data_IF_452161955741
#
_entry.id   IF_452161955741
#
_cell.length_a   1.000
_cell.length_b   1.000
_cell.length_c   1.000
_cell.angle_alpha   90.00
_cell.angle_beta   90.00
_cell.angle_gamma   90.00
#
_symmetry.space_group_name_H-M   'P 1'
#
loop_
_entity.id
_entity.type
_entity.pdbx_description
1 polymer ?
#
# COMPACT_ATOMS: atom_id res chain seq x y z
N UNK A 1 -7.60 -1.83 11.22
CA UNK A 1 -8.62 -2.45 10.09
C UNK A 1 -7.61 -3.20 8.94
N UNK A 2 -6.94 -1.78 8.08
CA UNK A 2 -6.27 -2.30 7.10
C UNK A 2 -4.89 -3.25 7.14
N UNK A 3 -4.56 -3.36 8.33
CA UNK A 3 -3.10 -4.37 9.02
C UNK A 3 -3.23 -5.65 8.91
N UNK A 4 -5.22 -5.70 9.44
CA UNK A 4 -5.38 -6.99 9.21
C UNK A 4 -5.87 -8.12 8.34
N UNK A 5 -6.77 -6.64 7.35
CA UNK A 5 -6.95 -7.28 6.25
C UNK A 5 -5.76 -7.51 5.62
N UNK A 6 -4.33 -6.63 5.35
CA UNK A 6 -3.54 -6.89 4.45
C UNK A 6 -2.21 -7.93 4.93
N UNK A 7 -2.66 -8.55 6.27
CA UNK A 7 -1.68 -9.42 7.19
C UNK A 7 -0.62 -8.38 7.45
N UNK A 8 -0.35 -7.34 7.21
CA UNK A 8 0.54 -6.67 7.45
C UNK A 8 1.79 -6.20 8.48
N UNK A 9 3.21 -6.28 8.55
CA UNK A 9 3.72 -5.73 10.46
C UNK A 9 3.13 -4.33 10.62
N UNK A 10 3.11 -4.23 11.76
CA UNK A 10 2.56 -3.06 12.75
C UNK A 10 3.23 -2.20 12.10
N UNK A 11 4.81 -1.79 11.88
CA UNK A 11 5.18 -1.09 11.25
C UNK A 11 5.31 -0.40 9.89
N UNK A 12 4.68 -0.71 9.14
CA UNK A 12 4.17 -0.49 7.98
C UNK A 12 3.15 1.01 8.25
N UNK A 13 3.46 2.11 6.81
CA UNK A 13 2.96 3.28 7.51
C UNK A 13 1.34 2.92 6.99
N UNK A 14 0.62 4.11 7.55
CA UNK A 14 -0.48 4.10 7.61
C UNK A 14 -0.99 4.53 6.28
N UNK A 15 -0.30 5.37 5.10
CA UNK A 15 -0.88 5.51 3.95
C UNK A 15 -0.53 4.22 3.09
N UNK A 16 0.78 3.44 3.37
CA UNK A 16 1.07 2.55 2.24
C UNK A 16 0.09 1.13 2.83
N UNK A 17 -0.43 0.81 4.34
CA UNK A 17 -1.26 0.14 4.24
C UNK A 17 -2.43 0.24 3.65
N UNK A 18 -3.23 1.52 4.13
CA UNK A 18 -4.26 1.68 3.08
C UNK A 18 -4.77 1.48 1.52
N UNK A 19 -3.48 1.73 1.02
CA UNK A 19 -3.29 1.53 -0.42
C UNK A 19 -3.22 -0.07 -0.77
N UNK A 20 -2.68 -0.60 0.28
CA UNK A 20 -1.99 -2.19 -0.23
C UNK A 20 -3.42 -2.81 0.12
N UNK A 21 -4.26 -2.34 1.33
CA UNK A 21 -5.65 -2.93 2.03
C UNK A 21 -6.66 -2.51 0.78
N UNK A 22 -6.60 -1.70 0.05
CA UNK A 22 -7.66 -1.70 -0.70
C UNK A 22 -8.50 -0.26 -0.16
N UNK A 23 -7.95 0.08 0.85
CA UNK A 23 -9.52 1.19 1.74
C UNK A 23 -8.86 2.33 1.81
N UNK A 24 -10.20 2.96 1.04
CA UNK A 24 -10.10 4.79 1.07
C UNK A 24 -9.80 5.04 2.44
N UNK A 25 -9.23 6.25 2.70
CA UNK A 25 -8.36 7.03 4.05
C UNK A 25 -10.18 7.51 4.45
N UNK A 26 -10.16 7.20 5.77
CA UNK A 26 -11.13 7.89 6.57
C UNK A 26 -12.04 9.11 6.52
N UNK A 27 -11.44 10.05 6.22
CA UNK A 27 -11.54 11.67 6.03
C UNK A 27 -12.32 11.98 4.86
N UNK A 28 -11.26 10.90 3.19
CA UNK A 28 -11.59 10.99 1.94
C UNK A 28 -13.18 10.47 2.23
N UNK A 29 -13.15 9.42 2.40
CA UNK A 29 -14.94 8.61 2.72
C UNK A 29 -15.56 9.30 3.37
N UNK A 30 -15.30 10.65 4.27
CA UNK A 30 -16.43 11.31 5.06
C UNK A 30 -16.74 12.34 4.03
N UNK A 31 -15.68 12.89 3.65
CA UNK A 31 -15.69 14.14 2.37
C UNK A 31 -16.75 13.58 1.25
N UNK A 32 -16.82 12.66 0.97
CA UNK A 32 -17.78 11.73 0.05
C UNK A 32 -19.07 11.66 0.47
N UNK A 33 -19.51 11.75 1.46
CA UNK A 33 -20.56 11.65 2.25
C UNK A 33 -21.09 12.94 2.20
N UNK A 34 -20.32 13.74 3.00
CA UNK A 34 -20.82 15.23 3.26
C UNK A 34 -21.40 16.02 1.55
N UNK A 35 -20.73 15.41 0.44
CA UNK A 35 -20.64 16.02 -0.40
C UNK A 35 -22.59 15.49 -1.03
N UNK A 36 -22.38 13.79 -0.56
CA UNK A 36 -23.88 13.57 -1.19
C UNK A 36 -25.21 14.12 0.24
N UNK A 37 -24.52 14.34 0.70
CA UNK A 37 -25.67 15.03 1.85
C UNK A 37 -26.08 16.40 1.64
N UNK A 38 -24.85 16.96 0.74
CA UNK A 38 -25.71 18.61 0.50
C UNK A 38 -26.10 18.72 -0.47
N UNK A 39 -25.56 17.67 -1.72
CA UNK A 39 -26.88 17.54 -2.86
C UNK A 39 -27.97 17.25 -3.17
N UNK A 40 -28.30 16.01 -2.10
CA UNK A 40 -29.21 15.77 -1.86
C UNK A 40 -30.62 16.56 -0.86
N UNK A 41 -29.96 17.41 0.14
CA UNK A 41 -30.05 19.00 0.58
C UNK A 41 -30.95 19.81 -0.52
N UNK A 42 -29.65 19.73 -1.82
CA UNK A 42 -30.29 20.87 -2.64
C UNK A 42 -30.50 20.58 -3.69
N UNK A 43 -31.78 19.06 -3.91
CA UNK A 43 -32.45 18.31 -4.94
C UNK A 43 -31.68 18.13 -5.77
N UNK A 44 -30.01 18.49 -5.63
CA UNK A 44 -29.23 17.36 -7.01
C UNK A 44 -29.24 15.96 -7.24
N UNK A 45 -28.95 16.35 -8.35
CA UNK A 45 -28.50 14.49 -9.30
C UNK A 45 -27.26 14.57 -8.89
N UNK A 46 -26.69 13.41 -7.66
CA UNK A 46 -25.16 13.22 -8.21
C UNK A 46 -25.24 11.49 -8.42
N UNK A 47 -24.41 11.75 -9.79
CA UNK A 47 -23.95 10.44 -10.42
C UNK A 47 -22.80 10.04 -8.84
N UNK A 48 -22.65 8.96 -8.47
CA UNK A 48 -22.28 7.78 -7.64
C UNK A 48 -20.85 7.88 -8.53
N UNK A 49 -21.10 7.56 -9.41
CA UNK A 49 -19.40 7.20 -10.33
C UNK A 49 -18.94 8.10 -10.32
N UNK A 50 -19.19 9.32 -10.14
CA UNK A 50 -18.36 11.25 -10.51
C UNK A 50 -17.76 10.81 -8.89
N UNK A 51 -18.65 11.11 -8.02
CA UNK A 51 -18.35 11.20 -6.76
C UNK A 51 -17.09 10.04 -6.52
N UNK A 52 -17.21 9.02 -6.31
CA UNK A 52 -16.18 8.08 -6.43
C UNK A 52 -14.48 8.23 -7.29
N UNK A 53 -14.20 8.72 -8.41
CA UNK A 53 -13.95 9.01 -9.17
C UNK A 53 -12.82 10.61 -8.50
N UNK A 54 -13.55 11.27 -7.99
CA UNK A 54 -13.12 12.16 -7.09
C UNK A 54 -12.47 11.93 -6.25
N UNK A 55 -12.90 11.00 -5.10
CA UNK A 55 -12.43 10.60 -4.52
C UNK A 55 -11.00 10.20 -4.37
N UNK A 56 -11.06 8.92 -5.70
CA UNK A 56 -9.68 8.30 -5.87
C UNK A 56 -8.45 9.74 -6.54
N UNK A 57 -9.18 10.28 -6.94
CA UNK A 57 -8.09 11.55 -7.52
C UNK A 57 -7.47 12.60 -6.40
N UNK A 58 -8.26 12.53 -5.43
CA UNK A 58 -7.83 13.02 -3.84
C UNK A 58 -7.20 11.83 -3.31
N UNK A 59 -6.79 11.06 -3.09
CA UNK A 59 -6.65 10.16 -2.68
C UNK A 59 -5.24 9.90 -3.43
N UNK A 60 -5.06 9.52 -5.01
CA UNK A 60 -3.86 9.55 -5.68
C UNK A 60 -2.90 10.81 -5.34
N UNK A 61 -3.77 12.31 -5.04
CA UNK A 61 -3.01 13.51 -5.08
C UNK A 61 -2.01 13.19 -3.25
N UNK A 62 -2.93 12.87 -2.15
CA UNK A 62 -2.55 12.33 -1.12
C UNK A 62 -1.08 11.38 -1.32
N UNK A 63 -1.60 10.00 -1.58
CA UNK A 63 -0.99 9.44 -1.48
C UNK A 63 0.81 10.00 -2.52
N UNK A 64 0.73 10.58 -3.52
CA UNK A 64 1.67 11.26 -4.16
C UNK A 64 3.00 12.00 -3.53
N UNK A 65 1.90 12.49 -2.52
CA UNK A 65 2.82 13.75 -1.63
C UNK A 65 3.19 13.19 -0.82
N UNK A 66 3.01 11.94 0.25
CA UNK A 66 3.47 10.93 1.78
C UNK A 66 5.19 11.15 0.97
N UNK A 67 5.93 11.60 1.88
CA UNK A 67 7.37 11.18 2.09
C UNK A 67 7.67 9.54 2.36
N UNK A 68 6.48 9.00 2.37
CA UNK A 68 7.11 7.66 3.38
C UNK A 68 6.20 6.64 2.13
N UNK A 69 6.82 5.48 1.91
CA UNK A 69 6.03 4.42 1.15
C UNK A 69 6.83 4.35 -0.14
N UNK A 70 7.89 5.05 -0.45
CA UNK A 70 8.55 5.16 -1.79
C UNK A 70 8.64 3.85 -2.50
N UNK A 71 8.73 2.07 -1.73
CA UNK A 71 8.75 1.30 -2.14
C UNK A 71 7.69 0.61 -2.73
N UNK A 72 6.56 0.71 -1.96
CA UNK A 72 5.09 1.01 -2.32
C UNK A 72 4.57 1.52 -3.34
N UNK A 73 4.89 2.78 -3.64
CA UNK A 73 5.01 3.66 -4.70
C UNK A 73 5.75 3.25 -6.14
N UNK A 74 6.49 2.36 -5.87
CA UNK A 74 7.16 2.48 -7.30
C UNK A 74 6.37 1.18 -7.93
N UNK A 75 6.15 0.39 -6.97
CA UNK A 75 5.10 -1.33 -7.37
C UNK A 75 3.39 -0.88 -7.29
N UNK A 76 3.09 0.28 -6.73
CA UNK A 76 1.81 0.54 -6.67
C UNK A 76 1.43 2.04 -7.05
N UNK A 77 1.84 2.77 -8.44
CA UNK A 77 1.81 4.11 -9.23
C UNK A 77 0.25 4.53 -9.10
N UNK A 78 -0.76 3.45 -9.97
CA UNK A 78 -2.25 3.93 -9.62
C UNK A 78 -2.87 3.37 -8.72
N UNK A 79 -3.68 3.95 -7.41
CA UNK A 79 -4.48 3.47 -6.47
C UNK A 79 -5.43 2.66 -7.02
N UNK A 80 -6.21 3.99 -8.20
CA UNK A 80 -7.89 3.11 -8.93
C UNK A 80 -7.16 1.67 -9.67
N UNK A 81 -5.87 1.77 -10.57
CA UNK A 81 -6.14 0.78 -11.39
C UNK A 81 -5.62 -0.48 -9.81
N UNK A 82 -4.76 -0.70 -9.23
CA UNK A 82 -4.75 -1.14 -8.09
C UNK A 82 -5.95 -1.54 -7.33
N UNK A 83 -6.69 -0.96 -7.12
CA UNK A 83 -8.49 -1.06 -6.17
C UNK A 83 -9.29 -1.48 -7.18
N UNK A 84 -8.98 -1.78 -8.22
CA UNK A 84 -10.52 -1.95 -9.50
C UNK A 84 -9.90 -3.30 -10.17
N UNK A 85 -8.52 -3.76 -9.59
CA UNK A 85 -7.47 -5.10 -10.22
C UNK A 85 -9.12 -6.00 -10.12
N UNK A 86 -8.98 -7.17 -11.00
CA UNK A 86 -9.91 -8.42 -10.76
C UNK A 86 -8.99 -9.90 -10.32
N UNK A 87 -7.68 -9.50 -10.24
CA UNK A 87 -6.76 -10.47 -9.26
C UNK A 87 -6.11 -10.06 -7.95
N UNK A 88 -5.52 -10.98 -7.59
CA UNK A 88 -4.53 -11.09 -6.56
C UNK A 88 -4.90 -10.35 -5.28
N UNK A 89 -5.38 -11.44 -4.13
CA UNK A 89 -5.70 -10.98 -2.90
C UNK A 89 -4.30 -9.72 -2.23
N UNK A 90 -4.44 -9.36 -1.33
CA UNK A 90 -3.52 -9.15 -0.35
C UNK A 90 -2.93 -10.27 0.42
N UNK A 91 -2.80 -11.23 1.10
CA UNK A 91 -2.02 -12.00 1.74
C UNK A 91 -1.07 -11.56 2.91
N UNK A 92 -0.51 -12.22 3.52
CA UNK A 92 0.96 -12.33 4.33
C UNK A 92 2.07 -12.13 3.40
N UNK A 93 2.15 -12.82 2.38
CA UNK A 93 3.58 -12.66 1.68
C UNK A 93 3.05 -11.57 0.91
N UNK A 94 2.57 -11.19 0.13
CA UNK A 94 2.37 -10.51 -0.93
C UNK A 94 2.55 -8.95 -0.78
N UNK A 95 1.68 -8.99 1.07
CA UNK A 95 1.49 -7.88 1.37
C UNK A 95 3.58 -7.48 2.00
N UNK A 96 3.89 -8.33 2.29
CA UNK A 96 5.72 -8.01 2.67
C UNK A 96 6.17 -7.66 1.74
N UNK A 97 5.96 -7.90 0.38
CA UNK A 97 7.01 -7.82 -0.89
C UNK A 97 6.47 -6.41 -1.15
N UNK A 98 4.69 -5.93 -0.90
CA UNK A 98 4.44 -4.28 -1.32
C UNK A 98 4.92 -3.23 -0.62
N UNK A 99 5.47 -4.13 0.76
CA UNK A 99 5.33 -3.19 1.71
C UNK A 99 6.85 -2.61 1.68
N UNK A 100 7.45 -3.64 1.99
CA UNK A 100 9.05 -3.73 1.90
C UNK A 100 9.42 -4.07 3.66
N UNK A 101 8.20 -4.55 4.03
CA UNK A 101 8.43 -4.90 5.65
C UNK A 101 8.01 -6.68 6.00
N UNK A 102 9.40 -7.08 6.40
CA UNK A 102 8.77 -8.65 6.39
C UNK A 102 10.09 -9.48 7.19
N UNK A 103 10.11 -10.07 6.29
CA UNK A 103 11.42 -11.65 6.33
C UNK A 103 12.57 -11.24 5.65
N UNK A 104 12.80 -10.06 5.06
CA UNK A 104 14.30 -9.43 4.61
C UNK A 104 15.08 -9.55 5.59
N UNK A 105 16.39 -10.01 5.32
CA UNK A 105 17.59 -9.47 5.94
C UNK A 105 17.79 -8.49 6.37
N UNK A 106 17.89 -7.21 5.61
CA UNK A 106 17.62 -6.02 5.71
C UNK A 106 16.87 -5.50 6.59
N UNK A 107 15.48 -5.53 6.40
CA UNK A 107 14.24 -5.24 7.80
C UNK A 107 14.74 -6.03 9.13
N UNK A 108 14.90 -6.98 8.91
CA UNK A 108 15.04 -8.06 10.34
C UNK A 108 16.70 -7.09 10.92
N UNK A 109 17.46 -6.85 10.12
CA UNK A 109 18.96 -6.51 10.92
C UNK A 109 18.61 -5.14 11.13
N UNK A 110 17.60 -4.17 10.67
CA UNK A 110 17.09 -2.90 11.36
C UNK A 110 16.29 -2.94 12.52
N UNK A 111 15.73 -4.15 12.57
CA UNK A 111 14.51 -4.70 14.09
C UNK A 111 15.53 -5.05 15.16
N UNK A 112 16.79 -4.91 14.74
CA UNK A 112 17.62 -6.42 15.87
C UNK A 112 17.19 -7.53 16.02
N UNK A 113 16.84 -8.20 15.09
CA UNK A 113 16.18 -9.50 14.89
C UNK A 113 17.28 -10.31 14.03
N UNK A 114 18.05 -9.89 13.61
CA UNK A 114 19.45 -10.69 13.12
C UNK A 114 20.37 -9.53 13.08
N UNK A 115 22.11 -10.09 13.12
CA UNK A 115 22.53 -9.59 13.12
C UNK A 115 23.74 -8.99 11.96
N UNK A 116 23.38 -9.42 10.79
CA UNK A 116 23.89 -9.20 9.65
C UNK A 116 22.35 -8.78 8.12
N UNK A 117 22.90 -7.68 7.73
CA UNK A 117 21.36 -7.42 6.42
C UNK A 117 21.40 -8.79 5.26
N UNK A 118 22.75 -9.07 5.35
CA UNK A 118 22.80 -10.05 3.88
C UNK A 118 21.94 -11.08 3.28
N UNK A 119 21.83 -11.45 2.37
CA UNK A 119 21.02 -12.62 1.54
C UNK A 119 21.97 -13.93 1.77
N UNK A 120 20.81 -14.40 2.54
CA UNK A 120 21.17 -15.80 3.47
C UNK A 120 21.39 -16.99 1.89
N UNK A 121 20.83 -16.72 1.31
CA UNK A 121 20.65 -17.32 -0.21
C UNK A 121 21.96 -17.34 -1.30
N UNK A 122 22.35 -15.84 -1.79
CA UNK A 122 23.19 -15.61 -2.76
C UNK A 122 24.51 -15.33 -2.39
N UNK A 123 24.29 -14.42 -0.75
CA UNK A 123 25.54 -13.48 -0.24
C UNK A 123 25.38 -12.20 -0.39
N UNK A 124 24.55 -11.95 -0.91
CA UNK A 124 24.47 -9.97 -1.14
C UNK A 124 24.46 -9.30 0.15
N UNK A 125 25.35 -8.45 0.09
CA UNK A 125 25.60 -7.81 1.25
C UNK A 125 23.97 -6.93 1.91
N UNK A 126 22.85 -6.89 0.86
CA UNK A 126 21.93 -6.57 1.26
C UNK A 126 20.68 -7.09 0.70
N UNK A 127 19.64 -7.73 1.80
CA UNK A 127 18.72 -8.41 1.59
C UNK A 127 17.70 -7.82 1.51
N UNK A 128 16.79 -6.64 0.99
CA UNK A 128 16.01 -5.74 1.43
C UNK A 128 14.50 -6.32 -0.11
N UNK A 129 13.91 -5.63 0.04
CA UNK A 129 13.00 -6.36 -0.95
C UNK A 129 13.08 -6.32 -2.22
N UNK A 130 13.77 -5.09 -3.09
CA UNK A 130 14.27 -5.12 -4.10
C UNK A 130 14.94 -6.09 -4.54
N UNK A 131 16.05 -6.32 -3.72
CA UNK A 131 16.93 -7.41 -3.81
C UNK A 131 15.97 -8.76 -4.26
N UNK A 132 15.49 -9.16 -3.12
CA UNK A 132 14.79 -10.66 -2.92
C UNK A 132 13.92 -10.54 -4.20
N UNK A 133 12.90 -9.92 -4.98
CA UNK A 133 12.36 -9.50 -5.60
C UNK A 133 13.10 -9.87 -7.48
N UNK A 134 14.05 -8.59 -7.74
CA UNK A 134 14.35 -8.16 -9.13
C UNK A 134 15.94 -8.58 -9.21
N UNK A 135 16.77 -9.18 -7.60
CA UNK A 135 17.89 -9.61 -7.82
C UNK A 135 18.96 -10.08 -7.54
N UNK A 136 18.05 -11.23 -6.53
CA UNK A 136 18.53 -12.72 -6.11
C UNK A 136 18.15 -13.88 -6.55
N UNK A 137 19.35 -14.63 -7.55
CA UNK A 137 19.25 -15.68 -7.63
C UNK A 137 18.60 -17.25 -7.69
N UNK A 138 17.98 -17.04 -6.19
CA UNK A 138 17.37 -18.17 -5.84
C UNK A 138 16.13 -17.97 -6.42
N UNK A 139 15.15 -16.92 -6.98
CA UNK A 139 13.94 -16.90 -7.55
C UNK A 139 13.66 -17.35 -8.90
N UNK A 140 14.62 -17.45 -9.89
CA UNK A 140 15.10 -17.66 -11.46
C UNK A 140 15.61 -18.87 -11.46
#
# INVERSE_FOLDING_TARGET
>A
MALRVAKAYRTVSTNDILVVAGMVPVHLKAMEQQCKFKALKEGSIVEKGMLRVSTYRKWQSLWNSTKTGIWTKRLIGDVRKWIDRRFGETDFNLSQMLTGHGCFGYYLHKYKKRDDPACVDCGSPMDDVEHTLFRCDRWW
#
